data_IF_314044162864
#
_entry.id   IF_314044162864
#
_cell.length_a   1.000
_cell.length_b   1.000
_cell.length_c   1.000
_cell.angle_alpha   90.00
_cell.angle_beta   90.00
_cell.angle_gamma   90.00
#
_symmetry.space_group_name_H-M   'P 1'
#
loop_
_entity.id
_entity.type
_entity.pdbx_description
1 polymer ?
#
# COMPACT_ATOMS: atom_id res chain seq x y z
N UNK A 1 -10.39 -6.73 16.55
CA UNK A 1 -9.30 -7.22 15.38
C UNK A 1 -10.54 -8.22 15.02
N UNK A 2 -11.20 -8.11 13.80
CA UNK A 2 -11.73 -9.52 14.24
C UNK A 2 -11.44 -10.28 13.03
N UNK A 3 -11.78 -11.74 13.55
CA UNK A 3 -11.16 -12.94 12.43
C UNK A 3 -10.67 -12.63 10.94
N UNK A 4 -11.73 -12.15 10.58
CA UNK A 4 -11.43 -11.62 9.07
C UNK A 4 -10.43 -10.46 8.96
N UNK A 5 -10.15 -9.74 9.52
CA UNK A 5 -8.84 -8.17 9.75
C UNK A 5 -7.41 -9.56 9.98
N UNK A 6 -7.68 -10.30 10.76
CA UNK A 6 -6.36 -11.12 10.90
C UNK A 6 -6.24 -11.68 9.87
N UNK A 7 -7.41 -12.43 9.18
CA UNK A 7 -7.01 -13.46 8.21
C UNK A 7 -6.48 -12.44 6.83
N UNK A 8 -7.31 -11.15 7.00
CA UNK A 8 -6.96 -10.02 5.77
C UNK A 8 -5.47 -9.52 6.05
N UNK A 9 -5.02 -9.05 7.06
CA UNK A 9 -3.91 -8.54 6.83
C UNK A 9 -2.91 -9.72 6.55
N UNK A 10 -2.76 -11.00 7.34
CA UNK A 10 -2.35 -12.02 7.44
C UNK A 10 -2.10 -12.45 5.80
N UNK A 11 -2.70 -12.70 4.93
CA UNK A 11 -2.62 -12.82 3.30
C UNK A 11 -2.00 -11.46 2.45
N UNK A 12 -2.67 -10.75 2.83
CA UNK A 12 -1.84 -9.25 2.27
C UNK A 12 0.02 -9.39 2.93
N UNK A 13 0.28 -9.75 4.14
CA UNK A 13 1.28 -9.34 4.28
C UNK A 13 2.30 -10.58 3.67
N UNK A 14 1.72 -11.59 3.81
CA UNK A 14 2.09 -13.12 3.00
C UNK A 14 2.46 -12.39 1.32
N UNK A 15 1.21 -11.68 0.49
CA UNK A 15 1.72 -11.66 -0.91
C UNK A 15 2.74 -10.34 -0.89
N UNK A 16 2.82 -9.79 -0.24
CA UNK A 16 3.71 -8.70 -0.04
C UNK A 16 5.34 -9.69 0.10
N UNK A 17 4.80 -10.05 1.13
CA UNK A 17 6.38 -10.98 1.67
C UNK A 17 7.01 -11.95 -0.12
N UNK A 18 6.00 -12.56 -0.47
CA UNK A 18 6.14 -13.77 -1.58
C UNK A 18 6.70 -12.83 -2.91
N UNK A 19 5.82 -11.66 -2.94
CA UNK A 19 6.29 -10.35 -4.25
C UNK A 19 7.62 -9.78 -4.47
N UNK A 20 7.89 -9.63 -3.01
CA UNK A 20 9.01 -8.89 -2.75
C UNK A 20 10.48 -9.99 -2.87
N UNK A 21 10.31 -11.27 -2.19
CA UNK A 21 11.41 -12.36 -2.68
C UNK A 21 11.20 -12.98 -3.97
N UNK A 22 10.56 -12.96 -4.59
CA UNK A 22 10.47 -13.40 -6.12
C UNK A 22 11.42 -11.95 -6.62
N UNK A 23 11.00 -10.62 -6.50
CA UNK A 23 12.05 -9.91 -6.94
C UNK A 23 13.49 -9.38 -6.48
N UNK A 24 13.79 -10.11 -5.94
CA UNK A 24 14.96 -10.28 -4.57
C UNK A 24 15.59 -11.23 -5.77
N UNK A 25 15.05 -12.61 -5.92
CA UNK A 25 15.39 -13.60 -6.45
C UNK A 25 15.94 -13.68 -8.24
N UNK A 26 14.75 -12.69 -8.69
CA UNK A 26 14.77 -12.49 -9.94
C UNK A 26 16.50 -11.12 -10.24
N UNK A 27 16.48 -10.67 -9.33
CA UNK A 27 17.61 -9.81 -9.38
C UNK A 27 18.89 -10.15 -9.01
N UNK A 28 18.90 -11.32 -7.91
CA UNK A 28 20.08 -12.05 -7.89
C UNK A 28 20.14 -13.24 -9.16
N UNK A 29 19.48 -14.01 -9.93
CA UNK A 29 20.04 -14.54 -11.04
C UNK A 29 20.50 -13.98 -12.35
N UNK A 30 21.57 -14.27 -12.70
CA UNK A 30 22.25 -13.63 -13.87
C UNK A 30 21.70 -13.56 -14.83
N UNK A 31 20.52 -14.46 -15.11
CA UNK A 31 20.15 -15.31 -16.26
C UNK A 31 18.93 -14.39 -17.56
N UNK A 32 18.90 -13.29 -16.76
CA UNK A 32 17.71 -12.00 -17.36
C UNK A 32 18.41 -10.68 -17.71
N UNK A 33 18.38 -9.98 -18.71
CA UNK A 33 18.66 -8.56 -18.91
C UNK A 33 18.19 -8.01 -17.79
N UNK A 34 19.02 -7.03 -16.93
CA UNK A 34 18.51 -5.94 -16.19
C UNK A 34 17.31 -5.50 -16.27
N UNK A 35 16.82 -4.67 -17.53
CA UNK A 35 16.12 -3.52 -18.19
C UNK A 35 14.45 -4.86 -17.84
N UNK A 36 14.58 -6.03 -18.24
CA UNK A 36 13.60 -6.77 -18.62
C UNK A 36 12.89 -6.76 -16.86
N UNK A 37 13.71 -7.25 -16.11
CA UNK A 37 13.52 -7.05 -14.75
C UNK A 37 13.16 -5.94 -13.77
N UNK A 38 13.39 -5.07 -14.13
CA UNK A 38 13.13 -3.91 -13.43
C UNK A 38 11.48 -3.30 -14.09
N UNK A 39 11.72 -3.74 -15.17
CA UNK A 39 10.00 -3.07 -15.78
C UNK A 39 9.26 -3.81 -14.94
N UNK A 40 9.11 -5.24 -14.76
CA UNK A 40 8.39 -6.49 -14.24
C UNK A 40 8.00 -6.16 -12.78
N UNK A 41 8.95 -5.91 -12.33
CA UNK A 41 8.79 -5.34 -10.43
C UNK A 41 8.39 -4.16 -10.90
N UNK A 42 8.46 -3.30 -11.16
CA UNK A 42 7.56 -1.55 -11.58
C UNK A 42 5.76 -2.56 -11.51
N UNK A 43 5.96 -3.11 -12.63
CA UNK A 43 4.28 -3.44 -12.75
C UNK A 43 3.72 -3.92 -12.14
N UNK A 44 4.39 -4.99 -11.17
CA UNK A 44 3.86 -5.76 -10.11
C UNK A 44 3.64 -4.76 -8.87
N UNK A 45 4.68 -3.94 -8.61
CA UNK A 45 4.01 -3.00 -7.28
C UNK A 45 3.39 -1.94 -7.29
N UNK A 46 2.82 -1.65 -9.18
CA UNK A 46 2.26 -0.52 -9.41
C UNK A 46 0.49 -0.17 -8.80
N UNK A 47 0.32 -1.58 -8.51
CA UNK A 47 -0.89 -1.95 -7.76
C UNK A 47 -0.79 -1.43 -6.44
N UNK A 48 -0.03 -2.46 -5.53
CA UNK A 48 -0.24 -1.92 -3.88
C UNK A 48 -0.48 0.19 -3.76
N UNK A 49 0.95 0.60 -4.96
CA UNK A 49 1.15 2.21 -4.71
C UNK A 49 -0.57 2.25 -5.25
N UNK A 50 -0.92 2.24 -6.13
CA UNK A 50 -2.09 2.94 -6.30
C UNK A 50 -2.92 2.97 -5.45
N UNK A 51 -3.25 1.43 -4.67
CA UNK A 51 -4.28 1.06 -3.67
C UNK A 51 -3.69 1.94 -2.13
N UNK A 52 -2.52 2.09 -1.88
CA UNK A 52 -2.10 2.99 -0.77
C UNK A 52 -2.43 4.55 -1.06
N UNK A 53 -2.15 5.04 -2.10
CA UNK A 53 -2.69 6.55 -2.83
C UNK A 53 -3.96 6.69 -2.40
N UNK A 54 -4.88 5.40 -3.18
CA UNK A 54 -6.28 6.11 -2.85
C UNK A 54 -6.89 6.29 -1.44
N UNK A 55 -6.30 5.27 -0.33
CA UNK A 55 -7.04 5.20 0.77
C UNK A 55 -6.34 6.43 1.51
N UNK A 56 -4.87 7.00 1.15
CA UNK A 56 -4.42 8.06 1.46
C UNK A 56 -5.14 9.24 1.37
N UNK A 57 -5.64 9.62 0.12
CA UNK A 57 -6.55 10.31 -0.15
C UNK A 57 -7.62 10.71 0.42
N UNK A 58 -8.16 9.55 0.68
CA UNK A 58 -9.88 9.53 0.87
C UNK A 58 -9.77 9.61 2.67
N UNK A 59 -8.35 9.71 3.56
CA UNK A 59 -8.05 9.47 4.52
C UNK A 59 -7.93 10.82 4.75
N UNK A 60 -6.96 11.51 4.00
CA UNK A 60 -6.73 13.09 3.97
C UNK A 60 -7.72 13.99 3.84
N UNK A 61 -8.72 13.61 3.23
CA UNK A 61 -10.26 14.41 2.96
C UNK A 61 -10.79 14.24 4.17
N UNK A 62 -11.40 13.23 4.77
CA UNK A 62 -11.71 13.06 6.24
C UNK A 62 -10.87 13.98 7.34
N UNK A 63 -9.59 13.76 7.65
CA UNK A 63 -8.99 14.19 8.13
C UNK A 63 -9.20 16.01 8.00
N UNK A 64 -9.02 16.51 6.94
CA UNK A 64 -9.34 17.83 6.59
C UNK A 64 -11.33 18.29 6.81
N UNK A 65 -11.77 17.54 6.60
CA UNK A 65 -12.98 17.83 6.74
C UNK A 65 -13.48 17.69 8.33
N UNK A 66 -12.61 17.21 9.27
CA UNK A 66 -13.20 17.15 10.55
C UNK A 66 -12.28 17.79 11.19
N UNK A 67 -11.25 18.64 10.92
CA UNK A 67 -10.19 19.61 11.33
C UNK A 67 -11.21 21.00 11.10
N UNK A 68 -12.15 21.64 10.27
CA UNK A 68 -12.83 22.70 10.53
C UNK A 68 -14.62 22.13 11.40
N UNK A 69 -14.16 21.31 11.86
CA UNK A 69 -15.56 21.52 12.68
C UNK A 69 -14.92 22.11 14.68
N UNK A 70 -14.54 23.34 14.55
CA UNK A 70 -14.68 23.69 15.97
C UNK A 70 -16.04 24.31 16.20
N UNK A 71 -16.90 23.93 17.04
CA UNK A 71 -18.31 24.06 17.59
C UNK A 71 -17.86 25.98 18.10
N UNK A 72 -19.01 26.59 17.44
CA UNK A 72 -18.83 27.88 17.92
C UNK A 72 -19.51 27.89 19.31
N UNK A 73 -20.13 27.17 20.06
CA UNK A 73 -20.65 27.23 21.54
C UNK A 73 -19.57 27.39 22.72
N UNK A 74 -18.15 27.73 22.29
CA UNK A 74 -16.88 27.49 23.54
C UNK A 74 -16.92 29.17 23.33
N UNK A 75 -17.86 30.46 23.12
CA UNK A 75 -17.49 31.77 23.14
C UNK A 75 -19.08 32.62 23.31
N UNK A 76 -19.14 32.31 24.73
CA UNK A 76 -20.15 33.14 25.29
C UNK A 76 -20.45 32.91 26.56
#
# INVERSE_FOLDING_TARGET
MDLFDGILATALLAIVAFQSWLTYRVFRSNVFERKQKVLQAQLIWLVPIIGAGLVFTVLQEEERAQGGKTPPSAIS
#
